data_IF_571661614210
#
_entry.id   IF_571661614210
#
_cell.length_a   1.000
_cell.length_b   1.000
_cell.length_c   1.000
_cell.angle_alpha   90.00
_cell.angle_beta   90.00
_cell.angle_gamma   90.00
#
_symmetry.space_group_name_H-M   'P 1'
#
loop_
_entity.id
_entity.type
_entity.pdbx_description
1 polymer ?
#
# COMPACT_ATOMS: atom_id res chain seq x y z
N UNK A 1 -31.86 -14.26 28.14
CA UNK A 1 -30.29 -13.98 28.00
C UNK A 1 -29.85 -14.90 27.37
N UNK A 2 -29.68 -14.64 25.71
CA UNK A 2 -28.97 -15.37 24.74
C UNK A 2 -27.73 -15.13 23.86
N UNK A 3 -26.40 -15.57 23.89
CA UNK A 3 -25.51 -15.27 23.17
C UNK A 3 -24.30 -14.29 23.37
N UNK A 4 -24.39 -14.05 24.32
CA UNK A 4 -22.22 -13.30 23.80
C UNK A 4 -21.87 -15.09 22.24
N UNK A 5 -21.37 -14.04 21.68
CA UNK A 5 -20.60 -14.94 20.55
C UNK A 5 -19.37 -14.21 20.99
N UNK A 6 -18.74 -15.24 21.55
CA UNK A 6 -17.51 -14.47 21.94
C UNK A 6 -16.70 -14.73 20.16
N UNK A 7 -16.32 -13.44 20.14
CA UNK A 7 -15.81 -13.64 18.74
C UNK A 7 -13.91 -13.99 19.35
N UNK A 8 -13.72 -14.87 19.01
CA UNK A 8 -12.41 -15.74 19.05
C UNK A 8 -11.45 -14.40 18.15
N UNK A 9 -10.78 -14.00 19.03
CA UNK A 9 -9.84 -13.49 18.33
C UNK A 9 -8.91 -14.29 17.83
N UNK A 10 -8.91 -14.74 16.47
CA UNK A 10 -8.09 -14.88 15.39
C UNK A 10 -6.98 -14.37 14.96
N UNK A 11 -6.01 -14.41 16.28
CA UNK A 11 -4.55 -13.40 16.01
C UNK A 11 -4.37 -14.06 14.52
N UNK A 12 -4.39 -13.52 13.36
CA UNK A 12 -4.01 -13.95 12.07
C UNK A 12 -2.41 -14.03 12.04
N UNK A 13 -1.49 -14.82 12.14
CA UNK A 13 -0.20 -14.83 11.67
C UNK A 13 -0.08 -13.93 10.82
N UNK A 14 0.85 -13.31 10.79
CA UNK A 14 1.14 -12.07 9.79
C UNK A 14 2.36 -13.29 9.00
N UNK A 15 2.55 -13.18 7.70
CA UNK A 15 3.65 -14.15 6.63
C UNK A 15 4.25 -13.37 5.81
N UNK A 16 5.57 -13.86 5.90
CA UNK A 16 6.08 -13.25 4.36
C UNK A 16 6.88 -13.92 3.63
N UNK A 17 6.49 -14.16 2.08
CA UNK A 17 6.70 -15.14 1.69
C UNK A 17 7.24 -14.46 -0.22
N UNK A 18 8.34 -15.66 -0.83
CA UNK A 18 8.19 -14.68 -2.30
C UNK A 18 7.09 -14.78 -2.93
N UNK A 19 6.74 -13.40 -3.51
CA UNK A 19 5.66 -13.81 -4.53
C UNK A 19 5.60 -13.93 -5.98
N UNK A 20 6.71 -14.75 -5.96
CA UNK A 20 6.79 -15.69 -7.39
C UNK A 20 7.36 -14.68 -8.61
N UNK A 21 7.74 -12.82 -8.43
CA UNK A 21 8.18 -12.41 -9.20
C UNK A 21 9.16 -11.91 -8.21
N UNK A 22 10.51 -11.48 -9.00
CA UNK A 22 11.60 -11.02 -8.67
C UNK A 22 11.52 -9.66 -7.81
N UNK A 23 12.56 -9.70 -6.75
CA UNK A 23 11.99 -8.53 -5.98
C UNK A 23 10.51 -8.33 -5.10
N UNK A 24 9.85 -9.30 -5.68
CA UNK A 24 8.56 -9.05 -4.51
C UNK A 24 8.40 -10.22 -3.64
N UNK A 25 7.95 -9.23 -2.23
CA UNK A 25 7.82 -10.09 -1.11
C UNK A 25 6.22 -10.07 -0.89
N UNK A 26 5.33 -11.32 -0.85
CA UNK A 26 3.93 -10.83 -0.67
C UNK A 26 3.78 -11.45 1.31
N UNK A 27 2.78 -10.39 1.45
CA UNK A 27 2.36 -10.63 3.00
C UNK A 27 1.47 -10.44 3.40
N UNK A 28 0.94 -11.37 4.14
CA UNK A 28 -0.82 -12.25 4.53
C UNK A 28 -0.63 -11.82 5.57
N UNK A 29 -2.23 -11.38 6.11
CA UNK A 29 -2.78 -11.78 7.49
C UNK A 29 -2.30 -10.56 8.45
N UNK A 30 -2.55 -9.11 7.51
CA UNK A 30 -2.13 -7.94 8.05
C UNK A 30 -4.09 -7.62 8.57
N UNK A 31 -3.94 -6.59 9.37
CA UNK A 31 -5.09 -6.30 9.72
C UNK A 31 -5.21 -4.91 9.21
N UNK A 32 -6.01 -4.22 8.41
CA UNK A 32 -6.00 -3.16 7.49
C UNK A 32 -7.23 -2.39 7.78
N UNK A 33 -8.05 -2.28 8.89
CA UNK A 33 -9.41 -2.13 9.30
C UNK A 33 -8.97 -0.38 9.76
N UNK A 34 -7.92 -0.51 10.67
CA UNK A 34 -7.41 0.85 11.37
C UNK A 34 -7.16 1.43 10.08
N UNK A 35 -5.91 0.91 9.31
CA UNK A 35 -5.63 2.09 7.74
C UNK A 35 -7.19 2.68 7.20
N UNK A 36 -8.05 1.88 6.94
CA UNK A 36 -8.90 2.23 6.27
C UNK A 36 -9.63 3.18 6.91
N UNK A 37 -10.03 2.99 7.98
CA UNK A 37 -10.58 3.93 9.12
C UNK A 37 -9.62 5.24 9.36
N UNK A 38 -8.46 5.30 9.10
CA UNK A 38 -7.63 6.38 9.06
C UNK A 38 -7.58 7.00 7.89
N UNK A 39 -7.89 6.22 6.46
CA UNK A 39 -7.99 6.94 5.18
C UNK A 39 -9.31 7.39 4.80
N UNK A 40 -10.14 6.82 5.47
CA UNK A 40 -12.22 7.61 5.28
C UNK A 40 -12.12 9.24 5.44
N UNK A 41 -10.90 9.45 6.90
CA UNK A 41 -10.61 10.78 7.44
C UNK A 41 -10.25 11.88 7.06
N UNK A 42 -9.22 11.28 5.85
CA UNK A 42 -8.41 12.32 5.21
C UNK A 42 -9.23 13.00 4.60
N UNK A 43 -9.23 14.25 4.24
CA UNK A 43 -9.71 15.33 3.64
C UNK A 43 -8.90 15.57 2.46
N UNK A 44 -7.64 15.44 2.02
CA UNK A 44 -7.01 15.78 0.93
C UNK A 44 -7.97 14.86 -0.14
N UNK A 45 -8.10 16.30 -1.78
CA UNK A 45 -8.77 15.51 -2.61
C UNK A 45 -7.97 14.70 -3.33
N UNK A 46 -8.54 13.69 -3.90
CA UNK A 46 -8.28 12.86 -4.88
C UNK A 46 -7.65 13.80 -6.56
N UNK A 47 -6.58 13.59 -6.92
CA UNK A 47 -6.28 14.37 -8.50
C UNK A 47 -5.97 13.03 -9.13
N UNK A 48 -5.99 13.56 -10.89
CA UNK A 48 -5.78 12.62 -11.53
C UNK A 48 -4.34 12.00 -11.50
N UNK A 49 -3.76 10.46 -11.36
CA UNK A 49 -2.51 9.97 -11.91
C UNK A 49 -1.54 10.97 -12.72
N UNK A 50 -0.39 10.94 -12.21
CA UNK A 50 0.70 11.75 -13.55
C UNK A 50 1.47 10.21 -13.53
N UNK A 51 2.15 10.04 -14.00
CA UNK A 51 2.84 9.55 -15.24
C UNK A 51 4.81 10.14 -15.00
N UNK A 52 5.88 9.94 -14.71
CA UNK A 52 6.74 10.71 -14.25
C UNK A 52 7.67 10.50 -16.27
N UNK A 53 7.84 11.30 -17.05
CA UNK A 53 9.27 10.49 -18.08
C UNK A 53 10.19 11.30 -17.89
N UNK A 54 11.45 10.24 -17.80
CA UNK A 54 13.11 10.45 -17.57
C UNK A 54 13.01 11.47 -18.81
N UNK A 55 12.77 11.00 -19.86
CA UNK A 55 13.17 11.87 -21.06
C UNK A 55 12.80 13.25 -21.23
N UNK A 56 11.72 13.30 -20.52
CA UNK A 56 11.00 14.95 -20.52
C UNK A 56 11.18 15.76 -19.83
N UNK A 57 12.04 15.23 -18.72
CA UNK A 57 12.00 15.25 -17.21
C UNK A 57 10.73 16.14 -16.47
N UNK A 58 9.77 15.52 -16.99
CA UNK A 58 7.96 16.18 -16.41
C UNK A 58 7.44 14.66 -16.33
N UNK A 59 6.08 15.53 -15.24
CA UNK A 59 5.29 14.73 -15.01
C UNK A 59 3.94 14.95 -15.90
N UNK A 60 3.22 14.00 -16.50
CA UNK A 60 2.25 14.42 -16.87
C UNK A 60 1.47 13.32 -17.10
N UNK A 61 -0.29 13.54 -17.52
CA UNK A 61 -1.34 12.38 -17.73
C UNK A 61 -1.88 11.85 -19.26
N UNK A 62 -1.60 10.58 -18.88
CA UNK A 62 -2.15 9.31 -20.20
C UNK A 62 -2.53 8.93 -19.43
N UNK A 63 -3.46 8.83 -19.86
CA UNK A 63 -5.33 7.93 -19.58
C UNK A 63 -5.25 6.58 -20.75
N UNK A 64 -3.89 6.46 -21.41
CA UNK A 64 -3.64 4.93 -21.99
C UNK A 64 -2.54 4.27 -21.50
N UNK A 65 -2.30 4.73 -20.21
CA UNK A 65 -1.19 4.00 -19.19
C UNK A 65 -1.31 3.78 -17.98
N UNK A 66 -2.23 4.70 -17.87
CA UNK A 66 -2.84 5.05 -15.93
C UNK A 66 -4.02 5.76 -15.90
N UNK A 67 -5.16 4.97 -15.45
CA UNK A 67 -6.63 5.61 -15.34
C UNK A 67 -6.51 5.07 -13.99
N UNK A 68 -6.03 6.03 -12.71
CA UNK A 68 -6.70 5.40 -11.38
C UNK A 68 -6.28 7.54 -10.74
N UNK A 69 -6.88 7.61 -9.79
CA UNK A 69 -6.86 8.99 -8.69
C UNK A 69 -6.08 8.50 -7.63
N UNK A 70 -5.43 9.34 -7.47
CA UNK A 70 -3.92 9.43 -5.55
C UNK A 70 -4.04 11.07 -5.63
N UNK A 71 -3.73 10.32 -4.14
CA UNK A 71 -3.73 11.47 -2.85
C UNK A 71 -2.62 11.21 -2.65
N UNK A 72 -1.46 12.11 -2.47
CA UNK A 72 -0.12 12.19 -1.06
C UNK A 72 -0.57 12.99 0.01
N UNK A 73 -0.31 11.94 1.01
CA UNK A 73 -1.01 12.23 2.78
C UNK A 73 0.22 12.22 3.43
N UNK A 74 1.12 13.77 3.61
CA UNK A 74 2.54 13.95 4.28
C UNK A 74 2.30 13.74 5.71
N UNK A 75 0.70 14.63 6.10
CA UNK A 75 1.13 15.25 7.64
C UNK A 75 -0.32 14.64 8.69
N UNK A 76 -0.31 13.24 8.27
CA UNK A 76 -1.03 12.35 9.13
C UNK A 76 -0.58 11.53 10.04
N UNK A 77 0.06 12.34 11.00
CA UNK A 77 0.66 10.88 12.22
C UNK A 77 0.06 9.77 12.66
N UNK A 78 -1.12 9.75 12.64
CA UNK A 78 -2.12 8.78 13.21
C UNK A 78 -2.00 7.56 11.92
N UNK A 79 -2.24 8.03 10.97
CA UNK A 79 -1.76 7.40 9.90
C UNK A 79 -0.13 6.38 9.66
N UNK A 80 0.98 7.28 9.72
CA UNK A 80 2.28 7.03 9.92
C UNK A 80 2.52 5.76 11.30
N UNK A 81 1.76 6.20 12.33
CA UNK A 81 1.96 5.85 13.28
C UNK A 81 1.20 4.32 12.73
N UNK A 82 0.50 3.72 12.35
CA UNK A 82 -0.21 2.84 12.15
C UNK A 82 0.36 2.17 10.87
N UNK A 83 0.92 3.14 10.16
CA UNK A 83 1.87 2.01 9.59
C UNK A 83 3.08 1.41 9.29
N UNK A 84 3.97 2.49 10.34
CA UNK A 84 4.58 1.70 10.92
C UNK A 84 4.45 0.13 12.19
N UNK A 85 3.60 0.66 12.67
CA UNK A 85 3.07 -0.63 13.49
C UNK A 85 2.53 -1.78 12.93
N UNK A 86 2.34 -1.96 11.33
CA UNK A 86 2.36 -2.83 9.98
C UNK A 86 3.64 -3.01 9.72
N UNK A 87 4.01 -2.44 9.51
CA UNK A 87 5.71 -2.70 9.59
C UNK A 87 6.52 -3.51 10.25
N UNK A 88 6.47 -2.98 11.59
CA UNK A 88 6.87 -4.07 12.95
C UNK A 88 6.10 -5.34 12.63
N UNK A 89 5.32 -5.45 12.53
CA UNK A 89 5.01 -7.19 12.35
C UNK A 89 5.37 -7.77 10.90
N UNK A 90 5.16 -7.06 9.66
CA UNK A 90 6.24 -7.36 8.90
C UNK A 90 7.54 -7.53 9.06
N UNK A 91 8.46 -6.81 9.45
CA UNK A 91 9.60 -7.24 9.84
C UNK A 91 9.68 -8.11 11.15
N UNK A 92 9.07 -8.76 12.05
CA UNK A 92 9.12 -9.44 12.83
C UNK A 92 8.89 -10.79 12.27
N UNK A 93 7.73 -10.68 11.18
CA UNK A 93 7.46 -12.38 10.57
C UNK A 93 8.63 -12.03 9.40
N UNK A 94 9.51 -11.46 9.05
CA UNK A 94 10.68 -11.86 7.64
C UNK A 94 11.67 -11.88 8.47
N UNK A 95 12.36 -12.94 7.99
CA UNK A 95 13.38 -13.66 8.43
C UNK A 95 15.25 -12.93 7.29
N UNK A 96 14.55 -12.23 6.40
CA UNK A 96 15.53 -11.85 5.61
C UNK A 96 15.90 -10.16 5.52
N UNK A 97 14.85 -9.39 6.02
CA UNK A 97 14.85 -8.02 5.94
C UNK A 97 14.39 -7.32 7.05
N UNK A 98 14.22 -6.13 7.68
CA UNK A 98 14.12 -5.23 8.63
C UNK A 98 13.31 -3.49 7.98
N UNK A 99 12.12 -3.81 8.16
CA UNK A 99 11.91 -2.64 7.47
C UNK A 99 11.58 -1.27 8.49
N UNK A 100 11.82 -0.09 8.00
CA UNK A 100 11.32 1.05 8.74
C UNK A 100 11.06 1.87 7.56
N UNK A 101 9.94 2.82 8.60
CA UNK A 101 9.11 4.05 7.83
C UNK A 101 9.79 4.43 7.00
N UNK A 102 10.07 5.04 5.98
CA UNK A 102 10.77 7.06 5.45
C UNK A 102 9.12 7.32 5.29
N UNK A 103 9.28 8.78 6.29
CA UNK A 103 7.67 9.45 6.26
C UNK A 103 7.38 10.82 5.60
N UNK A 104 8.15 10.15 4.39
CA UNK A 104 7.88 11.23 3.30
C UNK A 104 6.46 10.64 2.16
N UNK A 105 6.27 9.67 2.07
CA UNK A 105 5.53 9.12 0.72
C UNK A 105 4.21 8.04 0.92
N UNK A 106 3.95 8.53 1.88
CA UNK A 106 1.97 7.72 1.91
C UNK A 106 0.95 8.34 0.94
N UNK A 107 1.07 7.40 -0.57
CA UNK A 107 0.12 7.69 -1.63
C UNK A 107 -1.13 6.36 -1.11
N UNK A 108 -2.35 6.63 -1.53
CA UNK A 108 -3.86 6.41 -1.61
C UNK A 108 -3.65 6.57 -2.88
N UNK A 109 -3.99 5.37 -3.87
CA UNK A 109 -4.52 5.15 -4.67
C UNK A 109 -5.95 4.08 -5.07
N UNK A 110 -6.62 5.03 -5.92
CA UNK A 110 -8.08 4.64 -6.19
C UNK A 110 -7.95 4.31 -7.23
N UNK A 111 -8.50 3.27 -8.00
CA UNK A 111 -8.73 2.27 -9.31
C UNK A 111 -10.53 2.24 -9.21
N UNK A 112 -11.16 3.40 -10.16
CA UNK A 112 -12.77 2.73 -10.52
C UNK A 112 -12.70 1.93 -11.33
N UNK A 113 -13.83 1.45 -12.01
CA UNK A 113 -13.92 0.38 -13.23
C UNK A 113 -13.42 1.01 -14.29
N UNK A 114 -12.62 -0.30 -14.91
CA UNK A 114 -12.27 0.45 -16.30
C UNK A 114 -10.91 0.82 -15.92
N UNK A 115 -10.47 1.09 -15.04
CA UNK A 115 -9.27 2.03 -14.20
C UNK A 115 -8.16 0.85 -14.29
N UNK A 116 -7.18 0.86 -14.98
CA UNK A 116 -5.51 0.08 -14.73
C UNK A 116 -4.73 1.11 -14.48
N UNK A 117 -3.30 0.00 -13.99
CA UNK A 117 -2.19 0.58 -14.03
C UNK A 117 -1.38 -0.20 -14.80
N UNK A 118 -0.65 -0.18 -16.19
CA UNK A 118 0.21 -0.56 -16.99
C UNK A 118 1.42 -1.22 -16.14
N UNK A 119 2.36 -2.50 -16.11
CA UNK A 119 3.14 -2.56 -15.47
C UNK A 119 4.44 -2.06 -15.48
N UNK A 120 4.95 -1.57 -14.66
CA UNK A 120 5.70 -0.40 -15.11
C UNK A 120 6.93 -0.97 -13.70
N UNK A 121 8.38 -0.02 -13.80
CA UNK A 121 9.09 -0.36 -12.58
C UNK A 121 8.85 1.06 -11.59
N UNK A 122 8.50 0.74 -10.87
CA UNK A 122 8.78 1.93 -9.64
C UNK A 122 10.26 2.64 -9.69
N UNK A 123 9.98 3.77 -10.10
CA UNK A 123 11.77 4.21 -10.46
C UNK A 123 11.70 4.51 -8.65
N UNK A 124 12.59 4.04 -8.37
CA UNK A 124 13.60 4.36 -6.79
C UNK A 124 14.86 3.86 -6.53
N UNK A 125 15.89 4.66 -6.66
CA UNK A 125 16.90 4.77 -7.08
C UNK A 125 18.37 4.78 -6.26
N UNK A 126 18.44 4.25 -4.97
CA UNK A 126 19.12 3.72 -4.06
C UNK A 126 19.64 2.17 -3.80
N UNK A 127 20.47 1.42 -4.27
CA UNK A 127 21.27 0.55 -3.92
C UNK A 127 22.12 0.64 -3.34
N UNK A 128 22.69 1.02 -1.88
CA UNK A 128 23.71 0.96 -1.46
C UNK A 128 24.01 -0.89 -0.83
N UNK A 129 25.19 -1.07 -0.33
CA UNK A 129 25.21 -2.72 0.22
C UNK A 129 24.69 -2.92 1.42
N UNK A 130 24.02 -2.45 1.76
CA UNK A 130 23.50 -1.99 3.06
C UNK A 130 21.56 -1.61 3.69
N UNK A 131 21.64 -0.83 2.57
CA UNK A 131 20.14 -0.16 2.10
C UNK A 131 19.76 -0.35 0.92
N UNK A 132 18.49 -0.85 0.89
CA UNK A 132 17.21 -0.98 0.09
C UNK A 132 15.91 0.01 0.21
N UNK A 133 16.13 0.36 -0.85
CA UNK A 133 14.34 1.20 -1.25
C UNK A 133 13.47 0.14 -1.00
N UNK A 134 12.23 -0.02 -0.66
CA UNK A 134 11.24 -0.90 -0.99
C UNK A 134 9.95 -0.61 -0.87
N UNK A 135 8.95 -0.21 -1.56
CA UNK A 135 7.72 -0.14 -2.24
C UNK A 135 6.70 -1.01 -1.15
N UNK A 136 5.94 -0.31 -0.29
CA UNK A 136 4.96 -1.08 0.89
C UNK A 136 3.61 -0.89 -0.34
N UNK A 137 3.15 -1.97 -0.56
CA UNK A 137 1.56 -1.96 -1.24
C UNK A 137 0.76 -2.33 -0.85
N UNK A 138 -0.16 -1.96 0.03
CA UNK A 138 -1.32 -2.70 0.56
C UNK A 138 -2.31 -1.90 0.06
N UNK A 139 -3.24 -3.62 -0.10
CA UNK A 139 -4.61 -3.62 -0.38
C UNK A 139 -5.01 -3.39 0.78
N UNK A 140 -6.11 -2.13 0.70
CA UNK A 140 -7.30 -1.38 2.20
C UNK A 140 -8.32 -1.68 1.57
N UNK A 141 -8.98 -2.24 0.36
CA UNK A 141 -10.46 -2.61 -0.26
C UNK A 141 -10.77 -4.11 0.24
N UNK A 142 -11.89 -4.12 1.04
CA UNK A 142 -12.04 -5.59 1.11
C UNK A 142 -12.49 -6.45 -0.03
N UNK A 143 -12.10 -7.74 -0.17
CA UNK A 143 -12.38 -8.76 -1.59
C UNK A 143 -13.96 -8.63 -2.16
N UNK A 144 -14.72 -7.82 -1.31
CA UNK A 144 -16.05 -8.47 -1.76
C UNK A 144 -16.56 -6.74 -2.44
N UNK A 145 -15.68 -5.49 -1.97
CA UNK A 145 -16.34 -4.39 -2.61
C UNK A 145 -15.05 -4.76 -4.02
N UNK A 146 -14.21 -5.26 -4.16
CA UNK A 146 -12.85 -5.26 -4.95
C UNK A 146 -13.56 -5.98 -6.34
N UNK A 147 -14.40 -7.20 -6.09
CA UNK A 147 -15.15 -7.68 -7.21
C UNK A 147 -16.57 -7.36 -8.14
N UNK A 148 -16.46 -5.99 -8.12
CA UNK A 148 -17.54 -4.88 -8.98
C UNK A 148 -17.44 -4.22 -9.58
N UNK A 149 -16.50 -5.04 -10.41
CA UNK A 149 -16.21 -4.43 -11.78
C UNK A 149 -16.30 -5.01 -12.78
N UNK A 150 -16.97 -6.01 -13.04
CA UNK A 150 -17.22 -6.45 -14.30
C UNK A 150 -18.05 -6.05 -15.50
#
# INVERSE_FOLDING_TARGET
>A
SFERACFADRMTMVSVADGGILGVRKVAGLDTAKLSALLSRCVQPFSPSQLYSAAADAKFIDASQRVSSFRAITDDEALFAEAAQLLSKISAADSRFDYTLVRSDVTQIIYKEGGFFKRHADFLSLMTNFVEEQTLLICVTPPELACDTR
#
